data_IF_303435729061
#
_entry.id   IF_303435729061
#
_cell.length_a   1.000
_cell.length_b   1.000
_cell.length_c   1.000
_cell.angle_alpha   90.00
_cell.angle_beta   90.00
_cell.angle_gamma   90.00
#
_symmetry.space_group_name_H-M   'P 1'
#
loop_
_entity.id
_entity.type
_entity.pdbx_description
1 polymer ?
#
# COMPACT_ATOMS: atom_id res chain seq x y z
N UNK A 1 26.88 61.23 -32.41
CA UNK A 1 27.43 59.71 -31.63
C UNK A 1 25.70 59.31 -31.12
N UNK A 2 25.57 58.16 -31.82
CA UNK A 2 24.41 57.51 -31.23
C UNK A 2 25.03 56.25 -30.64
N UNK A 3 24.19 55.81 -29.27
CA UNK A 3 24.31 55.32 -28.36
C UNK A 3 23.52 54.15 -28.74
N UNK A 4 23.87 52.78 -29.48
CA UNK A 4 22.93 51.58 -28.96
C UNK A 4 22.63 51.02 -27.68
N UNK A 5 21.98 50.86 -27.02
CA UNK A 5 21.50 50.21 -25.30
C UNK A 5 21.43 48.47 -26.20
N UNK A 6 22.47 47.46 -25.70
CA UNK A 6 21.86 46.33 -26.02
C UNK A 6 20.90 45.95 -25.11
N UNK A 7 19.80 45.24 -25.55
CA UNK A 7 18.81 44.67 -24.98
C UNK A 7 19.08 43.65 -24.29
N UNK A 8 19.65 43.40 -23.15
CA UNK A 8 19.30 41.79 -22.51
C UNK A 8 18.44 40.78 -22.09
N UNK A 9 18.08 39.88 -23.51
CA UNK A 9 16.42 39.30 -23.32
C UNK A 9 17.14 38.20 -22.31
N UNK A 10 16.46 38.32 -20.62
CA UNK A 10 16.82 37.60 -19.99
C UNK A 10 15.21 36.27 -20.34
N UNK A 11 15.83 34.92 -20.95
CA UNK A 11 15.00 33.98 -20.83
C UNK A 11 14.92 33.45 -19.58
N UNK A 12 13.94 33.18 -18.84
CA UNK A 12 13.43 32.65 -17.65
C UNK A 12 13.20 31.34 -17.65
N UNK A 13 13.94 30.36 -17.78
CA UNK A 13 13.96 28.95 -17.76
C UNK A 13 12.80 28.63 -16.71
N UNK A 14 11.30 28.79 -17.36
CA UNK A 14 10.45 27.69 -16.06
C UNK A 14 10.93 26.10 -15.98
N UNK A 15 11.56 26.14 -14.69
CA UNK A 15 11.71 24.62 -14.18
C UNK A 15 10.32 23.85 -14.00
N UNK A 16 10.26 22.81 -14.42
CA UNK A 16 8.69 21.86 -14.56
C UNK A 16 8.63 22.01 -12.93
N UNK A 17 7.77 22.01 -12.02
CA UNK A 17 7.39 21.97 -10.41
C UNK A 17 7.12 20.16 -10.79
N UNK A 18 8.16 19.14 -10.38
CA UNK A 18 7.85 18.11 -10.03
C UNK A 18 6.83 17.82 -9.31
N UNK A 19 5.08 17.52 -9.66
CA UNK A 19 4.33 17.20 -8.67
C UNK A 19 5.12 15.68 -7.66
N UNK A 20 4.85 16.72 -6.10
CA UNK A 20 5.24 15.89 -4.84
C UNK A 20 4.41 14.61 -4.76
N UNK A 21 4.94 13.74 -3.85
CA UNK A 21 4.21 12.18 -4.00
C UNK A 21 2.57 12.79 -2.94
N UNK A 22 2.16 12.41 -3.49
CA UNK A 22 0.08 12.44 -2.34
C UNK A 22 0.59 11.17 -1.73
N UNK A 23 -0.19 11.15 -0.44
CA UNK A 23 -0.26 10.16 0.63
C UNK A 23 -1.71 10.21 0.58
N UNK A 24 -2.35 8.49 0.46
CA UNK A 24 -3.62 8.43 0.51
C UNK A 24 -3.77 7.01 1.89
N UNK A 25 -5.10 7.69 2.36
CA UNK A 25 -5.21 6.59 3.43
C UNK A 25 -6.25 5.69 3.02
N UNK A 26 -6.16 4.43 3.55
CA UNK A 26 -7.11 3.36 3.10
C UNK A 26 -8.22 3.40 3.78
N UNK A 27 -9.06 3.56 2.54
CA UNK A 27 -10.67 3.56 2.89
C UNK A 27 -11.27 1.89 3.19
N UNK A 28 -11.50 1.91 4.14
CA UNK A 28 -11.80 0.22 4.84
C UNK A 28 -13.17 -0.21 4.27
N UNK A 29 -14.14 1.01 3.53
CA UNK A 29 -15.16 0.44 3.17
C UNK A 29 -14.99 -0.16 2.02
N UNK A 30 -14.18 0.24 1.43
CA UNK A 30 -13.76 0.30 -0.30
C UNK A 30 -12.22 -0.99 -0.42
N UNK A 31 -12.38 -1.31 0.82
CA UNK A 31 -10.95 -1.89 0.64
C UNK A 31 -10.77 -3.60 1.44
N UNK A 32 -10.25 -4.68 0.91
CA UNK A 32 -10.45 -5.85 1.62
C UNK A 32 -8.89 -6.51 2.19
N UNK A 33 -8.95 -7.59 3.14
CA UNK A 33 -7.46 -8.07 3.03
C UNK A 33 -7.92 -9.70 3.00
N UNK A 34 -7.84 -10.12 2.03
CA UNK A 34 -8.58 -11.58 1.87
C UNK A 34 -7.15 -13.18 1.65
N UNK A 35 -7.77 -13.65 2.45
CA UNK A 35 -6.36 -15.05 2.35
C UNK A 35 -7.58 -16.15 1.56
N UNK A 36 -6.75 -16.82 0.96
CA UNK A 36 -7.14 -18.16 0.53
C UNK A 36 -6.13 -19.10 1.27
N UNK A 37 -6.92 -20.19 2.19
CA UNK A 37 -5.69 -21.88 2.56
C UNK A 37 -6.56 -22.76 2.29
N UNK A 38 -5.44 -23.24 1.35
CA UNK A 38 -5.62 -24.80 1.03
C UNK A 38 -5.61 -25.80 2.33
N UNK A 39 -7.13 -26.34 2.19
CA UNK A 39 -7.16 -27.37 2.95
C UNK A 39 -7.29 -28.86 2.49
N UNK A 40 -6.34 -29.77 2.43
CA UNK A 40 -6.81 -31.16 1.63
C UNK A 40 -6.89 -30.25 -0.06
N UNK A 41 -7.83 -31.11 -0.25
CA UNK A 41 -8.40 -30.76 -1.94
C UNK A 41 -9.72 -29.59 -1.74
N UNK A 42 -9.35 -28.64 -0.71
CA UNK A 42 -10.69 -27.70 -0.89
C UNK A 42 -9.70 -26.49 -0.52
N UNK A 43 -10.50 -25.31 -0.46
CA UNK A 43 -10.06 -24.06 -0.02
C UNK A 43 -10.78 -23.12 1.09
N UNK A 44 -10.50 -22.74 1.68
CA UNK A 44 -11.39 -21.96 2.80
C UNK A 44 -10.61 -20.38 2.74
N UNK A 45 -11.52 -19.69 2.11
CA UNK A 45 -11.51 -17.91 2.47
C UNK A 45 -11.59 -17.47 3.87
N UNK A 46 -10.73 -16.13 4.27
CA UNK A 46 -10.90 -15.54 5.15
C UNK A 46 -10.26 -14.01 4.73
N UNK A 47 -10.76 -13.48 5.55
CA UNK A 47 -10.12 -11.60 5.63
C UNK A 47 -9.95 -11.33 7.33
N UNK A 48 -9.73 -10.40 6.99
CA UNK A 48 -9.37 -9.65 7.95
C UNK A 48 -10.15 -8.32 8.24
N UNK A 49 -10.97 -8.08 9.13
CA UNK A 49 -12.11 -7.21 9.31
C UNK A 49 -11.57 -5.70 9.44
N UNK A 50 -10.28 -5.71 10.13
CA UNK A 50 -9.94 -4.30 11.27
C UNK A 50 -8.24 -4.03 10.87
N UNK A 51 -7.87 -3.09 10.06
CA UNK A 51 -6.81 -2.94 9.06
C UNK A 51 -6.81 -1.53 8.78
N UNK A 52 -5.61 -0.83 8.87
CA UNK A 52 -5.51 0.70 8.22
C UNK A 52 -4.13 0.63 7.80
N UNK A 53 -3.75 1.65 6.80
CA UNK A 53 -2.60 1.70 6.13
C UNK A 53 -2.61 3.34 5.23
N UNK A 54 -1.34 3.37 5.15
CA UNK A 54 -1.03 4.36 3.95
C UNK A 54 -0.55 4.13 2.65
N UNK A 55 -0.81 4.93 1.53
CA UNK A 55 -0.15 4.89 0.22
C UNK A 55 0.67 6.11 0.12
N UNK A 56 2.05 6.15 0.39
CA UNK A 56 2.17 7.54 -0.33
C UNK A 56 2.57 7.24 -1.99
N UNK A 57 1.71 7.59 -2.87
CA UNK A 57 2.48 7.54 -4.33
C UNK A 57 2.98 8.55 -5.30
N UNK A 58 3.87 8.31 -5.62
CA UNK A 58 4.28 9.21 -6.95
C UNK A 58 4.05 8.66 -8.16
N UNK A 59 3.20 9.40 -9.31
CA UNK A 59 3.19 8.28 -10.26
C UNK A 59 4.24 8.92 -11.65
N UNK A 60 5.32 10.05 -11.08
CA UNK A 60 6.08 10.58 -12.17
C UNK A 60 7.08 9.52 -11.60
N UNK A 61 7.54 9.44 -10.08
CA UNK A 61 8.74 8.89 -10.10
C UNK A 61 8.56 7.75 -8.87
N UNK A 62 8.06 6.37 -8.90
CA UNK A 62 7.63 5.57 -8.38
C UNK A 62 8.06 5.08 -7.30
N UNK A 63 9.70 5.16 -7.25
CA UNK A 63 10.82 4.82 -6.27
C UNK A 63 10.54 6.23 -4.87
N UNK A 64 10.26 7.08 -4.96
CA UNK A 64 9.92 7.74 -4.15
C UNK A 64 8.31 7.55 -3.50
N UNK A 65 7.67 6.53 -3.78
CA UNK A 65 6.51 5.48 -3.33
C UNK A 65 6.83 4.73 -1.55
N UNK A 66 5.86 4.89 -1.43
CA UNK A 66 6.02 4.09 -0.45
C UNK A 66 4.64 3.12 0.49
N UNK A 67 4.29 1.95 1.06
CA UNK A 67 3.25 1.51 1.78
C UNK A 67 3.71 1.64 2.76
N UNK A 68 2.84 1.32 4.34
CA UNK A 68 2.44 0.79 4.96
C UNK A 68 1.48 0.51 5.28
N UNK A 69 0.90 -0.93 6.28
CA UNK A 69 0.04 -1.50 6.38
C UNK A 69 -0.12 -2.19 8.25
N UNK A 70 -1.05 -2.27 8.74
CA UNK A 70 -1.41 -2.53 9.88
C UNK A 70 -2.59 -3.63 9.83
N UNK A 71 -2.61 -4.18 10.64
CA UNK A 71 -3.55 -5.73 10.06
C UNK A 71 -4.09 -5.72 11.84
N UNK A 72 -5.40 -6.13 12.21
CA UNK A 72 -5.65 -6.52 13.65
C UNK A 72 -5.94 -7.88 13.44
N UNK A 73 -4.83 -8.89 14.14
CA UNK A 73 -5.00 -9.94 14.13
C UNK A 73 -5.91 -10.57 14.55
N UNK A 74 -6.42 -10.18 15.40
CA UNK A 74 -8.09 -10.30 16.19
C UNK A 74 -9.53 -10.27 15.50
N UNK A 75 -9.39 -9.69 14.29
CA UNK A 75 -10.26 -9.38 13.40
C UNK A 75 -10.35 -10.30 12.18
N UNK A 76 -9.97 -11.49 12.21
CA UNK A 76 -9.94 -12.87 11.45
C UNK A 76 -11.28 -13.04 11.51
N UNK A 77 -11.69 -13.42 10.20
CA UNK A 77 -13.27 -13.93 10.01
C UNK A 77 -13.06 -14.66 8.69
N UNK A 78 -13.67 -16.05 9.29
CA UNK A 78 -13.71 -16.97 8.10
C UNK A 78 -15.28 -17.66 8.10
N UNK A 79 -16.21 -17.15 8.48
CA UNK A 79 -17.53 -17.69 8.31
C UNK A 79 -17.64 -18.88 9.15
N UNK A 80 -16.58 -19.18 10.32
CA UNK A 80 -16.91 -20.58 10.98
C UNK A 80 -16.43 -19.92 12.40
N UNK A 81 -17.30 -19.17 13.24
CA UNK A 81 -16.62 -19.05 15.02
C UNK A 81 -15.48 -20.03 15.20
N UNK A 82 -15.72 -21.46 15.08
CA UNK A 82 -14.70 -22.28 15.72
C UNK A 82 -13.81 -22.38 14.83
N UNK A 83 -13.32 -22.55 13.98
CA UNK A 83 -12.37 -21.67 12.81
C UNK A 83 -12.00 -20.36 13.16
N UNK A 84 -12.33 -19.35 13.36
CA UNK A 84 -11.68 -18.27 13.86
C UNK A 84 -10.84 -18.20 15.43
N UNK A 85 -11.88 -19.38 15.87
CA UNK A 85 -11.89 -19.19 17.94
C UNK A 85 -9.91 -19.78 17.56
N UNK A 86 -10.30 -20.77 16.38
CA UNK A 86 -8.73 -21.86 16.83
C UNK A 86 -7.66 -21.01 15.88
N UNK A 87 -8.07 -20.01 14.62
CA UNK A 87 -7.08 -19.34 13.98
C UNK A 87 -6.76 -18.25 14.94
N UNK A 88 -7.48 -17.40 15.98
CA UNK A 88 -6.88 -16.85 17.35
C UNK A 88 -5.54 -17.50 18.05
N UNK A 89 -6.21 -18.53 18.50
CA UNK A 89 -5.85 -19.32 19.52
C UNK A 89 -3.59 -19.17 19.60
N UNK A 90 -2.96 -19.76 20.35
CA UNK A 90 -1.42 -19.79 20.37
C UNK A 90 -0.83 -20.69 18.99
N UNK A 91 -1.81 -21.86 18.73
CA UNK A 91 -1.53 -22.71 17.59
C UNK A 91 -1.24 -22.08 16.01
N UNK A 92 -1.98 -20.95 15.90
CA UNK A 92 -1.66 -19.89 15.03
C UNK A 92 -1.67 -18.54 15.07
N UNK A 93 -2.22 -17.41 14.99
CA UNK A 93 -1.91 -15.85 15.61
C UNK A 93 -1.85 -15.81 16.93
N UNK A 94 -1.98 -16.00 17.88
CA UNK A 94 -1.46 -16.31 19.08
C UNK A 94 -1.73 -14.27 19.07
N UNK A 95 -3.15 -14.39 19.47
CA UNK A 95 -3.71 -12.93 18.92
C UNK A 95 -3.38 -11.68 19.91
N UNK A 96 -3.40 -12.63 21.29
CA UNK A 96 -3.39 -11.76 22.55
C UNK A 96 -1.57 -11.43 22.58
N UNK A 97 -0.70 -12.19 22.07
CA UNK A 97 0.56 -12.14 22.49
C UNK A 97 1.10 -11.39 21.14
N UNK A 98 0.61 -11.36 19.68
CA UNK A 98 1.20 -11.15 18.83
C UNK A 98 -0.19 -10.22 18.09
N UNK A 99 -0.60 -8.66 18.63
CA UNK A 99 -2.60 -8.26 18.17
C UNK A 99 -1.80 -8.12 16.92
N UNK A 100 -1.05 -7.75 16.17
CA UNK A 100 -0.94 -7.29 14.57
C UNK A 100 -0.31 -7.54 13.88
N UNK A 101 -0.38 -7.77 12.39
CA UNK A 101 0.59 -8.09 11.80
C UNK A 101 0.69 -6.70 10.83
N UNK A 102 1.84 -6.48 10.36
CA UNK A 102 2.46 -5.23 9.34
C UNK A 102 3.23 -5.67 8.55
N UNK A 103 2.87 -4.74 7.44
CA UNK A 103 4.14 -4.56 6.44
C UNK A 103 4.25 -3.14 5.74
N UNK A 104 5.72 -2.82 5.85
CA UNK A 104 6.24 -1.79 5.42
C UNK A 104 7.63 -1.85 4.67
N UNK A 105 6.65 -0.99 3.28
CA UNK A 105 7.71 -0.60 2.01
C UNK A 105 9.09 -0.51 2.38
N UNK A 106 10.44 -0.66 1.62
CA UNK A 106 11.66 -0.74 1.29
C UNK A 106 11.88 -0.15 0.40
N UNK A 107 11.01 -0.07 -0.89
CA UNK A 107 11.58 0.00 -2.75
C UNK A 107 10.46 -0.18 -3.25
N UNK A 108 9.86 0.61 -3.92
CA UNK A 108 9.04 0.23 -4.77
C UNK A 108 9.54 0.34 -6.39
N UNK A 109 9.48 -0.70 -7.52
CA UNK A 109 10.12 -0.97 -8.65
C UNK A 109 8.89 -0.74 -9.92
N UNK A 110 9.13 0.03 -10.77
CA UNK A 110 7.57 -0.42 -11.72
C UNK A 110 8.15 -1.80 -12.90
N UNK A 111 6.73 -2.17 -12.85
CA UNK A 111 6.94 -3.74 -13.92
C UNK A 111 6.59 -2.92 -15.66
N UNK A 112 6.27 -1.66 -15.60
CA UNK A 112 5.48 -1.12 -16.87
C UNK A 112 4.05 -1.49 -16.40
N UNK A 113 3.13 -0.92 -17.59
CA UNK A 113 1.42 -0.82 -18.01
C UNK A 113 0.76 -0.96 -16.40
N UNK A 114 1.77 0.41 -15.80
CA UNK A 114 0.67 0.29 -13.80
C UNK A 114 1.22 -0.53 -13.21
N UNK A 115 1.75 -1.66 -13.67
CA UNK A 115 2.43 -2.92 -12.41
C UNK A 115 3.62 -2.53 -11.73
N UNK A 116 3.65 -2.68 -10.14
CA UNK A 116 5.09 -2.32 -9.41
C UNK A 116 4.95 -3.16 -8.95
N UNK A 117 6.17 -3.96 -8.09
CA UNK A 117 6.82 -4.63 -7.20
C UNK A 117 7.18 -3.64 -6.14
N UNK A 118 6.37 -3.97 -5.32
CA UNK A 118 6.48 -3.63 -3.76
C UNK A 118 7.74 -4.34 -2.85
N UNK A 119 8.79 -3.54 -2.69
CA UNK A 119 9.41 -4.89 -1.79
C UNK A 119 9.45 -4.13 -0.20
N UNK A 120 8.99 -5.23 0.67
CA UNK A 120 9.04 -4.67 2.58
C UNK A 120 9.44 -5.94 2.97
N UNK A 121 9.38 -5.62 4.50
CA UNK A 121 9.21 -6.28 5.57
C UNK A 121 7.59 -7.04 5.46
N UNK A 122 7.33 -7.81 5.42
CA UNK A 122 5.92 -8.48 6.61
C UNK A 122 6.29 -8.71 7.61
N UNK A 123 5.63 -8.60 8.88
CA UNK A 123 5.63 -9.14 9.83
C UNK A 123 4.35 -9.74 10.37
N UNK A 124 4.31 -11.27 10.81
CA UNK A 124 3.22 -11.88 11.19
C UNK A 124 3.32 -12.73 12.51
N UNK A 125 3.08 -12.80 13.57
CA UNK A 125 3.32 -13.38 15.25
C UNK A 125 5.09 -13.35 15.44
N UNK A 126 5.20 -12.10 15.18
CA UNK A 126 6.64 -11.63 15.97
C UNK A 126 7.50 -12.28 15.09
N UNK A 127 7.65 -12.94 13.77
CA UNK A 127 8.54 -12.83 12.93
C UNK A 127 8.33 -11.80 11.39
N UNK A 128 9.37 -11.47 10.84
CA UNK A 128 9.77 -10.78 9.95
C UNK A 128 10.09 -11.30 9.09
N UNK A 129 9.91 -10.95 7.80
CA UNK A 129 10.57 -11.53 6.49
C UNK A 129 10.72 -10.68 5.32
N UNK A 130 11.23 -10.08 4.64
CA UNK A 130 11.34 -9.79 3.24
C UNK A 130 10.46 -10.42 2.13
N UNK A 131 9.45 -9.82 2.12
CA UNK A 131 8.56 -10.36 0.39
C UNK A 131 8.51 -9.10 -0.43
N UNK A 132 7.65 -9.82 -1.54
CA UNK A 132 7.59 -8.78 -3.13
C UNK A 132 6.04 -8.80 -3.29
N UNK A 133 5.22 -7.97 -3.06
CA UNK A 133 4.12 -7.84 -2.87
C UNK A 133 3.86 -6.86 -4.68
N UNK A 134 3.25 -8.30 -5.74
CA UNK A 134 2.80 -7.09 -6.85
C UNK A 134 1.48 -6.35 -6.53
N UNK A 135 1.70 -5.11 -7.33
CA UNK A 135 0.55 -4.13 -7.29
C UNK A 135 0.37 -3.72 -8.44
N UNK A 136 -1.35 -4.09 -9.06
CA UNK A 136 -1.97 -3.01 -10.22
C UNK A 136 -2.04 -1.67 -9.97
N UNK A 137 -1.89 -0.59 -9.98
CA UNK A 137 -2.45 0.43 -10.28
C UNK A 137 -3.55 0.87 -11.27
N UNK A 138 -4.86 0.98 -10.47
CA UNK A 138 -6.21 1.02 -10.90
C UNK A 138 -6.69 2.23 -11.74
N UNK A 139 -5.94 3.46 -10.95
CA UNK A 139 -5.97 4.40 -11.60
C UNK A 139 -6.12 5.58 -10.37
N UNK A 140 -5.63 6.73 -10.63
CA UNK A 140 -6.09 7.76 -9.99
C UNK A 140 -7.43 8.76 -10.38
N UNK A 141 -8.05 9.25 -9.71
CA UNK A 141 -8.81 10.51 -9.99
C UNK A 141 -9.56 11.46 -8.78
N UNK A 142 -10.42 11.99 -9.66
CA UNK A 142 -11.49 12.81 -8.37
C UNK A 142 -12.35 11.84 -7.83
N UNK A 143 -12.54 12.33 -6.43
CA UNK A 143 -13.08 11.55 -5.65
C UNK A 143 -14.48 12.73 -4.86
N UNK A 144 -14.99 12.41 -3.59
CA UNK A 144 -15.83 13.45 -3.31
C UNK A 144 -15.33 14.38 -2.37
N UNK A 145 -14.32 13.58 -1.55
CA UNK A 145 -13.66 14.46 -0.53
C UNK A 145 -12.29 14.55 -1.13
N UNK A 146 -11.48 14.75 -2.02
CA UNK A 146 -10.29 14.63 -2.77
C UNK A 146 -9.93 14.38 -4.01
N UNK A 147 -8.52 13.95 -3.74
CA UNK A 147 -7.96 12.86 -5.15
C UNK A 147 -8.12 11.42 -3.89
N UNK A 148 -8.52 10.66 -5.32
CA UNK A 148 -8.35 8.80 -5.08
C UNK A 148 -7.86 8.26 -5.24
N UNK A 149 -7.12 7.00 -5.53
CA UNK A 149 -6.53 6.17 -6.10
C UNK A 149 -6.70 4.79 -5.79
N UNK A 150 -6.67 3.30 -6.77
CA UNK A 150 -7.32 2.59 -6.86
C UNK A 150 -5.89 1.63 -6.84
N UNK A 151 -5.77 0.80 -6.17
CA UNK A 151 -4.68 -0.09 -5.96
C UNK A 151 -4.96 -1.93 -6.12
#
# INVERSE_FOLDING_TARGET
>A
MKFLNPLILTAAFAMPALAAPVTYEVDKVHSSIVFNVRHLVSQAEGRFRDFAGSIKYDAQDVKQSSVEFTVQSASIFTDNEKRDAHLKSEDFFAVEKYPTLSFKSKRVVSRGENKLDVLGTMTIRGVSKEVMVPVTVLGVGAGPRGEVAGF
#
